data_IF_076413742332
#
_entry.id   IF_076413742332
#
_cell.length_a   1.000
_cell.length_b   1.000
_cell.length_c   1.000
_cell.angle_alpha   90.00
_cell.angle_beta   90.00
_cell.angle_gamma   90.00
#
_symmetry.space_group_name_H-M   'P 1'
#
loop_
_entity.id
_entity.type
_entity.pdbx_description
1 polymer ?
#
# COMPACT_ATOMS: atom_id res chain seq x y z
N UNK A 1 -56.96 -47.06 2.09
CA UNK A 1 -56.62 -46.06 3.16
C UNK A 1 -55.34 -45.59 2.84
N UNK A 2 -54.90 -44.29 1.96
CA UNK A 2 -54.39 -43.16 1.76
C UNK A 2 -53.66 -42.58 2.78
N UNK A 3 -52.18 -42.31 3.25
CA UNK A 3 -51.17 -42.04 3.95
C UNK A 3 -51.16 -40.98 2.78
N UNK A 4 -51.59 -39.46 3.47
CA UNK A 4 -50.94 -38.19 3.27
C UNK A 4 -49.86 -38.00 4.02
N UNK A 5 -48.54 -37.73 3.40
CA UNK A 5 -47.48 -37.31 4.14
C UNK A 5 -47.56 -35.81 3.77
N UNK A 6 -47.57 -35.61 4.63
CA UNK A 6 -47.20 -33.52 5.15
C UNK A 6 -45.62 -33.26 4.75
N UNK A 7 -44.96 -32.67 3.69
CA UNK A 7 -43.65 -32.01 3.50
C UNK A 7 -43.87 -30.86 4.01
N UNK A 8 -43.37 -30.37 5.38
CA UNK A 8 -43.72 -29.18 6.42
C UNK A 8 -41.66 -28.74 5.15
N UNK A 9 -42.36 -27.72 4.35
CA UNK A 9 -41.16 -26.88 3.91
C UNK A 9 -40.77 -25.82 5.03
N UNK A 10 -39.67 -25.48 5.53
CA UNK A 10 -39.67 -25.25 6.37
C UNK A 10 -38.49 -23.79 5.12
N UNK A 11 -39.58 -22.97 4.94
CA UNK A 11 -38.64 -21.67 4.42
C UNK A 11 -37.67 -20.92 5.82
N UNK A 12 -36.23 -21.04 5.38
CA UNK A 12 -35.50 -20.05 6.29
C UNK A 12 -35.74 -18.77 5.59
N UNK A 13 -36.12 -18.08 6.25
CA UNK A 13 -36.50 -16.60 5.90
C UNK A 13 -35.25 -15.76 6.31
N UNK A 14 -34.41 -15.60 5.22
CA UNK A 14 -32.86 -14.78 5.17
C UNK A 14 -33.92 -13.66 5.48
N UNK A 15 -33.96 -13.07 7.12
CA UNK A 15 -34.01 -11.78 7.23
C UNK A 15 -33.04 -10.55 6.64
N UNK A 16 -33.19 -9.99 5.63
CA UNK A 16 -32.60 -8.61 5.03
C UNK A 16 -33.41 -7.46 5.92
N UNK A 17 -32.86 -7.56 6.94
CA UNK A 17 -32.97 -6.52 7.90
C UNK A 17 -32.39 -4.92 7.24
N UNK A 18 -32.96 -5.05 6.34
CA UNK A 18 -32.73 -4.00 5.47
C UNK A 18 -33.27 -2.66 6.38
N UNK A 19 -32.33 -1.41 6.83
CA UNK A 19 -32.57 -0.44 7.34
C UNK A 19 -34.20 0.38 6.55
N UNK A 20 -35.24 -0.46 7.35
CA UNK A 20 -36.91 0.12 6.86
C UNK A 20 -37.54 1.19 7.39
N UNK A 21 -37.45 2.19 7.14
CA UNK A 21 -37.99 3.51 7.68
C UNK A 21 -39.05 3.39 8.79
N UNK A 22 -39.89 2.14 8.72
CA UNK A 22 -40.75 1.52 9.48
C UNK A 22 -40.62 0.94 11.21
N UNK A 23 -39.31 1.02 11.76
CA UNK A 23 -39.15 0.54 12.50
C UNK A 23 -38.64 1.30 13.72
N UNK A 24 -38.49 2.35 13.48
CA UNK A 24 -38.07 3.83 14.41
C UNK A 24 -39.37 3.72 15.62
N UNK A 25 -39.19 2.93 16.19
CA UNK A 25 -40.38 2.88 17.37
C UNK A 25 -39.64 4.38 18.52
N UNK A 26 -40.74 4.54 19.05
CA UNK A 26 -41.29 5.51 19.58
C UNK A 26 -40.10 6.17 20.33
N UNK A 27 -39.17 7.12 20.36
CA UNK A 27 -38.02 7.87 20.34
C UNK A 27 -37.88 7.66 22.16
N UNK A 28 -36.57 6.82 22.50
CA UNK A 28 -36.09 6.59 24.08
C UNK A 28 -35.40 7.97 23.98
N UNK A 29 -35.88 9.16 25.03
CA UNK A 29 -35.46 9.99 25.22
C UNK A 29 -33.91 10.28 25.19
N UNK A 30 -33.88 10.86 24.11
CA UNK A 30 -32.48 11.16 24.10
C UNK A 30 -31.08 10.46 22.98
N UNK A 31 -31.69 8.93 22.59
CA UNK A 31 -31.49 8.31 21.51
C UNK A 31 -31.77 8.89 20.09
N UNK A 32 -30.53 9.08 19.61
CA UNK A 32 -31.15 9.39 18.21
C UNK A 32 -29.97 7.90 17.11
N UNK A 33 -30.96 7.43 16.33
CA UNK A 33 -30.75 6.66 15.12
C UNK A 33 -30.42 7.43 14.32
N UNK A 34 -29.19 6.45 13.14
CA UNK A 34 -29.21 6.62 11.70
C UNK A 34 -28.98 6.09 11.21
N UNK A 35 -29.49 5.52 9.66
CA UNK A 35 -28.98 4.37 8.90
C UNK A 35 -27.71 4.96 7.70
N UNK A 36 -26.40 4.23 7.76
CA UNK A 36 -25.63 4.84 7.38
C UNK A 36 -25.25 3.69 6.34
N UNK A 37 -24.73 4.19 5.44
CA UNK A 37 -24.46 2.87 3.69
C UNK A 37 -23.14 3.67 3.29
N UNK A 38 -22.74 2.78 2.75
CA UNK A 38 -21.37 2.64 1.87
C UNK A 38 -21.47 3.03 0.46
N UNK A 39 -21.51 4.00 -0.49
CA UNK A 39 -22.07 3.46 -1.35
C UNK A 39 -21.26 4.91 -2.33
N UNK A 40 -20.70 4.73 -3.12
CA UNK A 40 -19.96 6.06 -4.37
C UNK A 40 -20.87 4.29 -5.66
N UNK A 41 -21.78 4.92 -6.52
CA UNK A 41 -22.12 4.01 -7.40
C UNK A 41 -21.48 4.02 -8.26
N UNK A 42 -20.12 5.05 -8.37
CA UNK A 42 -19.00 5.53 -9.42
C UNK A 42 -17.66 4.80 -9.47
N UNK A 43 -17.65 3.89 -7.89
CA UNK A 43 -16.36 3.26 -7.61
C UNK A 43 -16.25 1.72 -8.80
N UNK A 44 -15.77 2.18 -9.61
CA UNK A 44 -15.94 1.07 -10.87
C UNK A 44 -14.50 0.88 -10.48
N UNK A 45 -13.87 0.76 -9.95
CA UNK A 45 -12.85 -0.21 -9.27
C UNK A 45 -13.55 -1.28 -8.38
N UNK A 46 -14.22 -1.91 -8.97
CA UNK A 46 -14.48 -3.35 -8.48
C UNK A 46 -13.44 -4.06 -7.52
N UNK A 47 -13.31 -3.45 -6.10
CA UNK A 47 -12.60 -4.28 -5.17
C UNK A 47 -12.44 -5.85 -5.29
N UNK A 48 -11.95 -6.41 -5.76
CA UNK A 48 -11.65 -7.83 -6.50
C UNK A 48 -11.39 -8.47 -4.54
N UNK A 49 -12.53 -9.13 -3.90
CA UNK A 49 -12.55 -9.52 -2.27
C UNK A 49 -12.71 -8.61 -1.43
N UNK A 50 -12.57 -7.47 -1.08
CA UNK A 50 -12.72 -6.58 0.27
C UNK A 50 -13.67 -5.51 -0.37
N UNK A 51 -15.12 -5.98 0.44
CA UNK A 51 -15.67 -4.53 -0.14
C UNK A 51 -15.38 -4.20 1.10
N UNK A 52 -15.43 -2.56 1.44
CA UNK A 52 -15.71 -1.85 2.66
C UNK A 52 -16.53 -2.27 3.22
N UNK A 53 -16.39 -2.57 4.31
CA UNK A 53 -18.00 -3.25 5.52
C UNK A 53 -17.54 -1.99 6.58
N UNK A 54 -18.98 -2.06 7.45
CA UNK A 54 -18.68 -1.36 8.97
C UNK A 54 -18.01 -2.54 9.81
N UNK A 55 -17.55 -2.12 10.53
CA UNK A 55 -16.62 -3.21 11.30
C UNK A 55 -16.95 -2.58 12.93
N UNK A 56 -17.20 -3.96 13.91
CA UNK A 56 -17.79 -3.33 14.55
C UNK A 56 -16.93 -2.60 15.50
N UNK A 57 -17.37 -1.67 16.63
CA UNK A 57 -16.15 -0.59 16.94
C UNK A 57 -16.73 0.96 16.36
N UNK A 58 -16.80 0.84 14.81
CA UNK A 58 -16.61 1.76 13.97
C UNK A 58 -17.49 2.77 14.73
N UNK A 59 -17.17 4.06 14.71
CA UNK A 59 -17.94 5.59 15.12
C UNK A 59 -17.46 6.30 14.11
N UNK A 60 -18.74 7.31 13.92
CA UNK A 60 -19.12 8.07 12.79
C UNK A 60 -19.28 9.70 13.89
N UNK A 61 -19.12 10.58 13.01
CA UNK A 61 -19.12 11.99 13.66
C UNK A 61 -20.21 12.37 12.32
N UNK A 62 -21.53 13.39 13.80
CA UNK A 62 -21.72 14.25 12.89
C UNK A 62 -22.54 15.33 13.48
N UNK A 63 -23.01 16.72 12.46
CA UNK A 63 -22.56 17.96 12.19
C UNK A 63 -24.42 18.37 12.99
N UNK A 64 -24.21 18.90 13.88
CA UNK A 64 -26.05 18.99 14.32
C UNK A 64 -25.62 20.45 15.04
N UNK A 65 -26.85 21.04 14.48
CA UNK A 65 -27.33 22.10 14.81
C UNK A 65 -28.55 22.50 15.11
N UNK A 66 -28.64 23.49 15.88
CA UNK A 66 -29.96 23.87 16.87
C UNK A 66 -30.68 24.73 16.20
N UNK A 67 -31.72 24.40 15.25
CA UNK A 67 -32.72 25.26 14.72
C UNK A 67 -31.65 26.51 13.36
N UNK A 68 -32.10 27.63 13.98
CA UNK A 68 -31.56 28.36 12.51
C UNK A 68 -29.52 29.00 13.02
N UNK A 69 -28.97 28.23 14.13
CA UNK A 69 -27.79 28.83 14.64
C UNK A 69 -26.86 28.13 13.59
N UNK A 70 -25.84 28.69 13.04
CA UNK A 70 -24.78 28.75 12.44
C UNK A 70 -23.22 28.01 13.33
N UNK A 71 -23.93 27.80 14.89
CA UNK A 71 -22.83 27.17 15.41
C UNK A 71 -23.31 25.13 15.43
N UNK A 72 -22.02 24.56 14.89
CA UNK A 72 -22.34 23.02 14.74
C UNK A 72 -21.58 22.03 15.74
N UNK A 73 -22.50 20.94 16.36
CA UNK A 73 -21.61 20.20 17.28
C UNK A 73 -21.28 18.96 16.47
N UNK A 74 -20.26 18.71 16.71
CA UNK A 74 -19.76 16.82 16.56
C UNK A 74 -20.28 16.11 17.77
N UNK A 75 -21.24 15.07 17.02
CA UNK A 75 -21.81 14.43 18.20
C UNK A 75 -21.45 13.15 17.78
N UNK A 76 -20.57 11.91 18.51
CA UNK A 76 -20.17 11.03 17.94
C UNK A 76 -21.57 9.96 18.30
N UNK A 77 -21.53 9.27 17.05
CA UNK A 77 -22.60 7.62 16.96
C UNK A 77 -21.60 6.51 16.92
N UNK A 78 -22.22 5.91 17.76
CA UNK A 78 -21.49 4.41 17.84
C UNK A 78 -22.30 3.38 16.81
N UNK A 79 -21.60 2.33 15.67
CA UNK A 79 -22.16 1.52 15.38
C UNK A 79 -23.36 0.59 16.50
N UNK A 80 -24.35 0.75 16.20
CA UNK A 80 -25.78 0.02 16.85
C UNK A 80 -26.22 -1.64 16.24
N UNK A 81 -25.64 -1.55 14.39
CA UNK A 81 -26.45 -3.05 14.33
C UNK A 81 -25.65 -3.07 12.41
N UNK A 82 -25.72 -4.25 12.07
CA UNK A 82 -25.22 -3.93 10.76
C UNK A 82 -23.51 -4.14 10.34
N UNK A 83 -23.04 -4.78 11.23
CA UNK A 83 -21.24 -4.88 10.98
C UNK A 83 -20.85 -6.38 9.94
N UNK A 84 -20.49 -5.97 9.22
CA UNK A 84 -19.96 -6.65 8.34
C UNK A 84 -20.56 -6.78 6.88
N UNK A 85 -21.45 -5.17 7.13
CA UNK A 85 -22.08 -4.97 6.05
C UNK A 85 -22.08 -3.29 5.34
N UNK A 86 -22.59 -2.93 4.36
CA UNK A 86 -22.38 -1.86 3.45
C UNK A 86 -23.41 -0.72 4.50
N UNK A 87 -24.40 -1.47 5.14
CA UNK A 87 -25.40 -0.74 5.69
C UNK A 87 -25.51 -1.03 6.79
N UNK A 88 -25.41 -0.24 8.05
CA UNK A 88 -25.68 -0.09 9.17
C UNK A 88 -26.40 0.88 10.13
N UNK A 89 -26.70 0.50 11.44
CA UNK A 89 -27.42 1.66 12.51
C UNK A 89 -25.87 1.77 12.60
N UNK A 90 -26.05 3.60 13.17
CA UNK A 90 -25.63 3.76 14.30
C UNK A 90 -26.42 5.14 15.37
N UNK A 91 -25.94 4.60 16.44
CA UNK A 91 -26.93 5.47 17.57
C UNK A 91 -26.05 6.44 18.13
N UNK A 92 -26.55 7.65 18.57
CA UNK A 92 -26.04 8.75 19.66
C UNK A 92 -27.07 9.71 20.17
N UNK A 93 -25.87 10.33 21.14
CA UNK A 93 -27.19 10.99 22.22
C UNK A 93 -27.17 12.51 21.61
N UNK A 94 -28.30 12.81 20.90
CA UNK A 94 -28.92 14.09 20.23
C UNK A 94 -29.34 14.56 21.34
N UNK A 95 -29.12 15.92 21.71
CA UNK A 95 -29.48 17.11 22.56
C UNK A 95 -29.93 18.27 21.89
N UNK A 96 -30.81 19.05 22.55
CA UNK A 96 -31.49 19.97 21.72
C UNK A 96 -33.17 20.37 21.46
N UNK A 97 -33.04 21.74 21.07
CA UNK A 97 -34.78 21.99 20.56
C UNK A 97 -34.26 22.13 19.18
N UNK A 98 -35.12 20.92 18.39
CA UNK A 98 -34.97 20.87 16.71
C UNK A 98 -33.45 20.70 16.25
N UNK A 99 -33.16 19.87 16.54
CA UNK A 99 -31.76 19.51 16.22
C UNK A 99 -31.77 18.71 14.57
N UNK A 100 -30.83 19.24 13.49
CA UNK A 100 -30.55 19.37 12.68
C UNK A 100 -29.65 18.69 11.95
N UNK A 101 -29.34 17.82 11.50
CA UNK A 101 -28.24 17.19 11.27
C UNK A 101 -27.42 17.62 9.53
N UNK A 102 -26.47 17.92 9.89
CA UNK A 102 -25.70 18.54 8.30
C UNK A 102 -25.26 18.35 7.31
N UNK A 103 -24.14 17.66 8.27
CA UNK A 103 -23.01 16.69 7.37
C UNK A 103 -22.63 15.28 8.36
N UNK A 104 -21.54 14.43 8.17
CA UNK A 104 -21.15 13.61 8.46
C UNK A 104 -19.81 12.92 8.39
N UNK A 105 -19.14 12.70 9.02
CA UNK A 105 -17.83 11.94 8.40
C UNK A 105 -17.49 10.54 9.39
N UNK A 106 -16.60 9.76 8.53
CA UNK A 106 -15.76 8.53 8.85
C UNK A 106 -14.17 8.31 9.24
N UNK A 107 -13.66 8.54 9.90
CA UNK A 107 -14.22 7.93 11.40
C UNK A 107 -13.99 9.02 12.01
N UNK A 108 -15.01 8.81 13.28
CA UNK A 108 -15.39 10.12 14.40
C UNK A 108 -13.41 10.50 14.57
N UNK A 109 -13.44 11.51 14.81
CA UNK A 109 -12.87 12.95 15.85
C UNK A 109 -13.54 13.84 16.05
N UNK A 110 -13.08 13.69 17.56
CA UNK A 110 -13.47 14.76 18.48
C UNK A 110 -12.95 16.21 18.30
N UNK A 111 -11.96 16.49 17.43
CA UNK A 111 -11.22 17.45 16.69
C UNK A 111 -11.72 18.02 15.57
N UNK A 112 -12.51 17.55 14.97
CA UNK A 112 -13.21 17.85 13.62
C UNK A 112 -14.41 18.86 14.07
N UNK A 113 -14.30 19.81 12.78
CA UNK A 113 -15.21 20.76 13.05
C UNK A 113 -15.63 21.11 11.88
N UNK A 114 -17.01 21.98 11.53
CA UNK A 114 -17.64 21.94 10.33
C UNK A 114 -18.07 23.58 10.55
N UNK A 115 -18.32 24.23 9.48
CA UNK A 115 -18.44 25.51 9.46
C UNK A 115 -19.78 25.71 8.18
N UNK A 116 -20.43 24.97 7.87
CA UNK A 116 -21.52 24.96 7.07
C UNK A 116 -20.99 24.76 5.61
N UNK A 117 -19.93 24.55 5.43
CA UNK A 117 -19.13 24.51 3.59
C UNK A 117 -18.65 23.24 3.79
N UNK A 118 -17.38 23.36 5.09
CA UNK A 118 -16.58 22.40 5.02
C UNK A 118 -16.20 21.57 6.34
N UNK A 119 -15.39 20.12 6.29
CA UNK A 119 -15.11 20.07 7.56
C UNK A 119 -13.81 19.80 7.78
N UNK A 120 -13.40 20.64 8.64
CA UNK A 120 -11.95 20.83 9.54
C UNK A 120 -11.80 19.84 10.41
N UNK A 121 -10.25 18.54 10.09
CA UNK A 121 -10.09 17.52 10.83
C UNK A 121 -8.49 17.64 10.31
N UNK A 122 -8.21 16.44 11.69
CA UNK A 122 -6.50 16.47 11.71
C UNK A 122 -6.57 14.52 11.30
N UNK A 123 -5.26 14.19 10.49
CA UNK A 123 -4.95 13.18 9.65
C UNK A 123 -4.40 12.90 10.70
N UNK A 124 -4.55 11.70 11.35
CA UNK A 124 -3.14 11.18 11.90
C UNK A 124 -2.06 10.29 10.81
N UNK A 125 -0.93 10.89 12.04
CA UNK A 125 -0.01 10.39 11.34
C UNK A 125 0.89 8.87 11.37
N UNK A 126 -0.17 8.10 12.67
CA UNK A 126 -0.02 7.13 13.19
C UNK A 126 -1.20 5.93 13.14
N UNK A 127 -0.95 4.68 12.96
CA UNK A 127 -1.97 4.12 13.06
C UNK A 127 -1.55 2.76 13.51
N UNK A 128 -2.53 1.55 14.08
CA UNK A 128 -2.06 0.29 14.42
C UNK A 128 -2.38 -0.68 13.02
N UNK A 129 -1.51 -1.34 12.75
CA UNK A 129 -2.00 -2.45 11.42
C UNK A 129 -3.59 -3.36 12.19
N UNK A 130 -4.68 -3.73 11.52
CA UNK A 130 -5.01 -4.69 11.34
C UNK A 130 -5.47 -5.24 10.26
N UNK A 131 -5.64 -6.57 10.48
CA UNK A 131 -5.51 -7.56 9.24
C UNK A 131 -6.94 -7.67 8.89
N UNK A 132 -7.33 -7.89 7.60
CA UNK A 132 -7.86 -7.69 6.52
C UNK A 132 -8.86 -6.02 7.25
N UNK A 133 -8.58 -5.26 7.78
CA UNK A 133 -8.96 -4.34 8.13
C UNK A 133 -8.63 -2.64 7.31
N UNK A 134 -9.46 -2.18 6.83
CA UNK A 134 -9.35 -0.74 5.96
C UNK A 134 -9.56 0.23 6.87
N UNK A 135 -9.23 0.23 8.38
CA UNK A 135 -9.40 1.07 8.95
C UNK A 135 -9.41 2.99 8.93
N UNK A 136 -8.31 3.22 7.56
CA UNK A 136 -7.87 4.18 7.02
C UNK A 136 -9.09 4.85 6.03
N UNK A 137 -10.25 4.56 5.50
CA UNK A 137 -10.78 5.06 4.68
C UNK A 137 -11.72 6.26 5.68
N UNK A 138 -11.44 7.46 4.87
CA UNK A 138 -11.74 8.64 4.84
C UNK A 138 -12.92 8.74 3.62
N UNK A 139 -13.76 8.70 4.81
CA UNK A 139 -15.08 9.42 3.97
C UNK A 139 -16.47 10.17 4.60
N UNK A 140 -17.40 11.09 3.81
CA UNK A 140 -18.31 11.63 4.32
C UNK A 140 -19.23 11.74 3.48
N UNK A 141 -20.60 12.88 3.80
CA UNK A 141 -21.92 12.75 3.56
C UNK A 141 -22.43 14.26 3.94
N UNK A 142 -23.00 15.01 2.72
CA UNK A 142 -23.90 15.91 3.30
C UNK A 142 -25.07 14.78 3.50
N UNK A 143 -25.84 15.29 4.40
CA UNK A 143 -27.36 15.28 5.29
C UNK A 143 -28.00 16.40 4.61
N UNK A 144 -29.23 15.43 3.76
CA UNK A 144 -30.43 16.20 3.12
C UNK A 144 -31.29 16.12 4.70
N UNK A 145 -31.63 18.08 4.22
CA UNK A 145 -32.72 18.39 4.83
C UNK A 145 -33.71 17.31 5.56
N UNK A 146 -34.81 16.80 4.02
CA UNK A 146 -36.15 15.66 4.17
C UNK A 146 -35.43 14.16 4.07
N UNK A 147 -33.99 13.93 4.53
CA UNK A 147 -33.80 12.54 5.02
C UNK A 147 -32.50 12.56 5.90
N UNK A 148 -32.84 13.05 6.87
CA UNK A 148 -31.83 13.24 8.26
C UNK A 148 -31.72 12.00 8.78
N UNK A 149 -32.03 10.94 9.03
CA UNK A 149 -32.16 9.50 8.83
C UNK A 149 -31.18 8.45 8.21
N UNK A 150 -31.25 8.86 7.31
CA UNK A 150 -30.44 8.01 5.67
C UNK A 150 -28.79 8.64 5.81
N UNK A 151 -27.90 8.72 5.97
CA UNK A 151 -26.38 9.00 5.72
C UNK A 151 -25.67 8.14 4.85
N UNK A 152 -25.64 8.78 3.31
CA UNK A 152 -24.86 7.73 2.06
C UNK A 152 -23.62 8.50 1.98
N UNK A 153 -23.03 7.78 3.10
CA UNK A 153 -21.38 8.01 2.89
C UNK A 153 -20.49 7.90 1.06
N UNK A 154 -19.63 8.84 1.20
CA UNK A 154 -18.70 8.63 0.05
C UNK A 154 -17.43 8.76 0.49
N UNK A 155 -16.44 7.89 -0.24
CA UNK A 155 -15.46 8.42 -0.05
C UNK A 155 -14.75 9.46 -0.73
N UNK A 156 -13.74 9.98 0.64
CA UNK A 156 -13.49 11.78 0.56
C UNK A 156 -12.04 11.88 -0.29
N UNK A 157 -11.34 10.97 -0.04
CA UNK A 157 -10.03 10.86 -0.36
C UNK A 157 -9.24 9.56 -1.67
N UNK A 158 -8.16 9.62 -1.38
CA UNK A 158 -7.75 8.14 -2.19
C UNK A 158 -6.67 7.12 -1.16
N UNK A 159 -6.67 5.68 -1.49
CA UNK A 159 -6.49 4.64 -1.18
C UNK A 159 -5.12 4.29 -1.33
N UNK A 160 -3.78 4.42 -0.74
CA UNK A 160 -2.86 3.59 -1.38
C UNK A 160 -2.84 2.14 -0.82
N UNK A 161 -2.65 0.91 -1.34
CA UNK A 161 -2.60 -0.36 -0.78
C UNK A 161 -1.44 -0.87 -0.80
N UNK A 162 -0.48 -1.00 -0.02
CA UNK A 162 0.91 -1.68 -0.41
C UNK A 162 0.83 -3.27 -0.01
N UNK A 163 1.13 -4.11 -0.62
CA UNK A 163 1.40 -5.24 -0.48
C UNK A 163 2.91 -5.42 -0.18
N UNK A 164 3.35 -5.90 0.92
CA UNK A 164 4.65 -6.09 1.00
C UNK A 164 5.11 -7.77 1.42
N UNK A 165 6.02 -8.21 0.73
CA UNK A 165 5.91 -9.92 0.88
C UNK A 165 7.10 -9.90 1.64
N UNK A 166 7.24 -11.41 2.27
CA UNK A 166 8.70 -11.68 2.83
C UNK A 166 9.10 -10.80 4.13
N UNK A 167 8.09 -10.20 4.73
CA UNK A 167 8.73 -8.99 6.31
C UNK A 167 9.93 -9.94 7.12
N UNK A 168 10.84 -9.20 7.25
CA UNK A 168 11.53 -9.49 8.09
C UNK A 168 11.12 -10.07 9.76
N UNK A 169 11.67 -10.74 10.37
CA UNK A 169 10.70 -11.22 11.72
C UNK A 169 10.68 -10.37 13.22
N UNK A 170 11.85 -9.19 12.62
CA UNK A 170 11.76 -7.89 13.83
C UNK A 170 11.66 -6.36 13.45
N UNK A 171 10.66 -7.03 12.31
CA UNK A 171 9.97 -5.87 11.73
C UNK A 171 8.72 -5.60 12.53
N UNK A 172 8.89 -3.65 12.50
CA UNK A 172 7.61 -3.48 13.46
C UNK A 172 6.99 -2.37 12.81
N UNK A 173 7.33 -1.59 11.81
CA UNK A 173 6.42 -0.45 11.18
C UNK A 173 6.63 -0.40 9.60
N UNK A 174 5.47 0.02 8.75
CA UNK A 174 5.56 0.33 7.50
C UNK A 174 5.29 2.20 7.99
N UNK A 175 6.05 2.55 7.07
CA UNK A 175 5.88 4.11 6.42
C UNK A 175 5.74 4.66 5.38
N UNK A 176 4.86 5.11 4.61
CA UNK A 176 4.79 5.86 3.43
C UNK A 176 4.84 7.55 3.95
N UNK A 177 5.83 8.16 3.13
CA UNK A 177 6.20 9.38 3.17
C UNK A 177 5.91 10.07 1.87
N UNK A 178 5.29 11.18 1.58
CA UNK A 178 5.31 12.33 0.46
C UNK A 178 6.62 13.11 0.69
N UNK A 179 7.82 12.94 -0.86
CA UNK A 179 9.00 13.86 -1.02
C UNK A 179 8.61 14.73 -1.50
N UNK A 180 9.34 15.93 -2.05
CA UNK A 180 9.74 16.79 -3.35
C UNK A 180 10.42 16.13 -3.84
N UNK A 181 10.32 16.90 -4.99
CA UNK A 181 10.56 16.40 -6.27
C UNK A 181 11.81 17.54 -5.95
N UNK A 182 12.91 17.15 -7.33
CA UNK A 182 13.96 18.34 -7.46
C UNK A 182 13.72 19.98 -7.97
N UNK A 183 13.70 20.74 -7.08
CA UNK A 183 13.97 21.94 -7.28
C UNK A 183 12.61 22.84 -6.87
N UNK A 184 11.86 21.57 -6.14
CA UNK A 184 10.51 21.48 -5.19
C UNK A 184 11.09 21.88 -3.85
N UNK A 185 10.71 23.11 -2.61
CA UNK A 185 10.66 22.98 -1.46
C UNK A 185 9.72 22.72 -0.82
N UNK A 186 8.68 22.07 -1.18
CA UNK A 186 7.45 21.94 -0.54
C UNK A 186 6.33 20.35 -1.11
N UNK A 187 5.93 19.54 -0.67
CA UNK A 187 4.98 18.65 -0.86
C UNK A 187 3.71 18.83 -0.31
N UNK A 188 2.54 18.12 -1.35
CA UNK A 188 1.44 17.89 -0.12
C UNK A 188 1.47 17.22 1.13
N UNK A 189 1.02 17.70 2.17
CA UNK A 189 0.94 16.69 3.76
C UNK A 189 0.01 15.52 3.08
N UNK A 190 0.32 14.23 3.63
CA UNK A 190 -0.43 13.46 3.75
C UNK A 190 -0.74 13.02 5.16
N UNK A 191 -0.48 13.52 6.29
CA UNK A 191 -1.38 13.74 7.67
C UNK A 191 -1.19 15.14 8.12
N UNK A 192 -1.43 15.73 9.61
CA UNK A 192 -2.28 17.03 9.52
C UNK A 192 -2.97 17.27 9.42
N UNK A 193 -3.47 18.72 9.25
CA UNK A 193 -4.38 19.48 9.39
C UNK A 193 -5.32 19.31 7.83
N UNK A 194 -6.01 18.89 7.39
CA UNK A 194 -7.07 18.66 6.65
C UNK A 194 -8.52 19.34 6.22
N UNK A 195 -9.31 19.04 5.17
CA UNK A 195 -10.68 19.51 5.03
C UNK A 195 -11.02 18.89 4.09
N UNK A 196 -12.39 18.64 4.29
CA UNK A 196 -13.62 17.93 3.60
C UNK A 196 -14.38 18.64 3.31
N UNK A 197 -13.80 18.78 1.84
CA UNK A 197 -15.27 20.27 0.73
C UNK A 197 -16.09 19.56 0.06
N UNK A 198 -17.08 19.81 -0.18
CA UNK A 198 -18.34 19.44 -1.03
C UNK A 198 -18.95 19.97 -1.69
N UNK A 199 -18.58 19.31 -3.23
CA UNK A 199 -19.28 19.92 -4.49
C UNK A 199 -20.11 18.74 -5.16
N UNK A 200 -21.92 19.54 -5.35
CA UNK A 200 -22.87 18.81 -5.62
C UNK A 200 -23.27 17.33 -4.72
N UNK A 201 -22.71 17.70 -3.15
CA UNK A 201 -22.86 16.91 -2.37
C UNK A 201 -21.63 15.41 -2.91
N UNK A 202 -20.71 15.77 -3.28
CA UNK A 202 -19.51 14.84 -3.33
C UNK A 202 -18.52 15.37 -2.36
N UNK A 203 -18.11 14.53 -1.58
CA UNK A 203 -16.54 15.12 -0.87
C UNK A 203 -15.59 14.90 -1.52
N UNK A 204 -14.86 15.84 -0.88
CA UNK A 204 -13.26 15.87 -1.47
C UNK A 204 -12.54 16.13 -0.40
N UNK A 205 -11.37 15.18 0.25
CA UNK A 205 -10.29 15.58 1.30
C UNK A 205 -9.03 16.06 0.61
N UNK A 206 -8.63 17.39 1.14
CA UNK A 206 -7.52 18.05 1.13
C UNK A 206 -6.28 18.40 2.08
N UNK A 207 -5.38 18.58 2.17
CA UNK A 207 -4.66 19.13 3.10
C UNK A 207 -4.49 20.41 3.16
N UNK A 208 -4.13 21.20 3.97
CA UNK A 208 -3.99 22.56 4.32
C UNK A 208 -2.83 23.26 4.40
N UNK A 209 -1.66 22.06 4.55
CA UNK A 209 -0.36 22.46 4.62
C UNK A 209 0.29 21.47 4.19
N UNK A 210 1.82 22.80 3.32
CA UNK A 210 2.32 22.17 2.61
C UNK A 210 3.73 22.06 3.42
N UNK A 211 4.29 21.08 3.40
CA UNK A 211 5.39 20.72 4.16
C UNK A 211 6.84 20.21 3.24
N UNK A 212 8.04 19.98 3.92
CA UNK A 212 9.27 19.80 3.09
C UNK A 212 8.92 18.09 3.13
N UNK A 213 7.87 17.25 3.83
CA UNK A 213 8.21 15.88 3.84
C UNK A 213 6.86 15.71 4.73
N UNK A 214 5.80 14.82 4.57
CA UNK A 214 4.50 14.01 5.56
C UNK A 214 4.73 12.51 5.54
N UNK A 215 4.38 12.03 6.81
CA UNK A 215 4.54 10.66 6.69
C UNK A 215 3.30 9.96 7.27
N UNK A 216 2.95 8.79 6.79
CA UNK A 216 1.93 8.41 7.76
C UNK A 216 3.06 6.86 8.06
N UNK A 217 3.06 6.28 9.33
CA UNK A 217 3.16 4.97 9.79
C UNK A 217 2.36 4.16 10.30
N UNK A 218 2.36 2.99 9.86
CA UNK A 218 1.03 2.29 10.60
C UNK A 218 2.29 0.96 10.98
N UNK A 219 2.30 0.66 12.29
CA UNK A 219 2.83 -0.05 13.87
C UNK A 219 2.03 -1.35 13.25
N UNK A 220 2.78 -2.47 13.61
CA UNK A 220 2.39 -3.85 13.49
C UNK A 220 3.23 -4.42 14.77
N UNK A 221 2.96 -5.94 15.47
CA UNK A 221 3.57 -6.47 15.85
C UNK A 221 4.67 -7.34 15.35
N UNK A 222 6.03 -7.55 16.01
CA UNK A 222 6.58 -8.20 15.29
C UNK A 222 6.63 -9.64 15.43
N UNK A 223 7.15 -10.34 14.44
CA UNK A 223 6.63 -12.24 14.23
C UNK A 223 8.10 -12.72 14.69
N UNK A 224 7.83 -14.05 15.16
CA UNK A 224 9.03 -14.43 15.43
C UNK A 224 9.51 -15.63 14.17
N UNK A 225 8.53 -14.83 12.64
CA UNK A 225 9.14 -16.20 11.76
C UNK A 225 9.40 -14.42 10.89
N UNK A 226 9.70 -14.98 9.51
CA UNK A 226 9.90 -14.05 8.35
C UNK A 226 7.91 -14.11 8.01
N UNK A 227 7.59 -13.05 7.94
CA UNK A 227 5.53 -12.80 7.57
C UNK A 227 6.10 -12.92 5.77
N UNK A 228 5.23 -13.75 5.30
CA UNK A 228 5.09 -14.41 4.55
C UNK A 228 4.57 -12.90 3.58
N UNK A 229 3.16 -12.14 3.82
CA UNK A 229 2.91 -10.86 3.26
C UNK A 229 1.86 -10.22 4.49
N UNK A 230 2.32 -9.25 3.73
CA UNK A 230 1.11 -8.31 4.79
C UNK A 230 0.61 -7.04 3.64
N UNK A 231 -0.31 -6.46 4.00
CA UNK A 231 -0.92 -5.30 3.27
C UNK A 231 -1.46 -4.43 3.81
N UNK A 232 -0.57 -3.15 3.71
CA UNK A 232 -0.97 -1.77 4.30
C UNK A 232 -1.79 -0.90 3.43
N UNK A 233 -2.35 -0.11 4.30
CA UNK A 233 -3.48 0.55 3.56
C UNK A 233 -3.41 2.10 4.05
N UNK A 234 -2.94 2.95 3.06
CA UNK A 234 -2.52 4.45 3.38
C UNK A 234 -3.69 5.33 2.77
N UNK A 235 -4.22 5.86 3.81
CA UNK A 235 -5.32 7.14 3.39
C UNK A 235 -4.65 8.18 2.59
N UNK A 236 -5.15 8.86 1.67
CA UNK A 236 -4.06 9.99 0.61
C UNK A 236 -4.93 10.85 0.27
N UNK A 237 -4.89 12.05 0.97
CA UNK A 237 -5.55 13.39 0.04
C UNK A 237 -5.57 13.66 -1.27
N UNK A 238 -6.88 14.00 -1.86
CA UNK A 238 -6.24 14.38 -2.97
C UNK A 238 -5.53 15.81 -3.43
N UNK A 239 -4.52 14.86 -4.04
CA UNK A 239 -3.26 15.54 -4.94
C UNK A 239 -2.36 14.83 -5.58
N UNK A 240 -1.59 16.01 -6.53
CA UNK A 240 -0.57 15.25 -7.33
C UNK A 240 0.67 15.31 -6.08
N UNK A 241 1.55 13.77 -6.03
CA UNK A 241 2.76 13.26 -5.07
C UNK A 241 3.72 13.89 -5.95
N UNK A 242 4.57 14.34 -5.69
CA UNK A 242 5.90 14.25 -6.87
C UNK A 242 6.67 12.55 -6.98
N UNK A 243 6.51 12.47 -5.43
CA UNK A 243 7.28 11.07 -4.91
C UNK A 243 6.43 10.56 -3.44
N UNK A 244 6.49 9.65 -3.38
CA UNK A 244 6.24 8.81 -2.43
C UNK A 244 7.01 7.38 -1.93
N UNK A 245 7.18 7.71 -1.15
CA UNK A 245 8.47 6.84 -0.45
C UNK A 245 8.01 5.65 0.86
N UNK A 246 8.09 4.38 0.42
CA UNK A 246 7.19 3.59 1.26
C UNK A 246 8.82 3.18 2.32
N UNK A 247 8.83 2.76 3.15
CA UNK A 247 9.92 2.45 4.43
C UNK A 247 9.20 1.68 5.12
N UNK A 248 9.93 0.40 5.31
CA UNK A 248 9.31 -0.45 6.76
C UNK A 248 10.50 -1.13 7.30
N UNK A 249 10.21 -1.62 8.69
CA UNK A 249 11.56 -1.39 9.86
C UNK A 249 11.16 -1.82 11.04
N UNK A 250 12.01 -1.53 12.19
CA UNK A 250 11.74 -2.06 13.28
C UNK A 250 12.54 -0.64 14.12
N UNK A 251 13.44 0.04 13.60
CA UNK A 251 14.02 1.60 14.46
C UNK A 251 15.23 1.63 14.58
N UNK A 252 15.99 0.15 14.37
CA UNK A 252 17.60 -0.18 14.20
C UNK A 252 17.39 -0.35 12.45
N UNK A 253 16.91 -0.85 11.62
CA UNK A 253 17.21 -1.28 10.19
C UNK A 253 15.65 -1.29 9.61
N UNK A 254 15.95 -0.50 8.43
CA UNK A 254 14.61 -0.16 7.50
C UNK A 254 15.19 -0.48 6.26
N UNK A 255 14.26 -0.71 5.09
CA UNK A 255 13.72 -0.79 3.92
C UNK A 255 13.33 0.24 3.10
N UNK A 256 13.78 1.40 2.10
CA UNK A 256 12.93 2.21 1.66
C UNK A 256 12.73 1.80 -0.03
N UNK A 257 11.80 1.94 -0.48
CA UNK A 257 11.05 1.61 -1.28
C UNK A 257 10.56 3.05 -2.07
N UNK A 258 11.46 3.96 -3.40
CA UNK A 258 10.59 5.04 -3.80
C UNK A 258 9.58 4.88 -4.54
N UNK A 259 8.46 5.23 -4.89
CA UNK A 259 7.68 4.90 -6.11
C UNK A 259 7.47 6.46 -6.98
N UNK A 260 6.86 6.42 -8.13
CA UNK A 260 7.07 7.13 -8.67
C UNK A 260 6.38 8.13 -8.56
N UNK A 261 5.72 9.25 -9.09
CA UNK A 261 4.87 10.60 -9.05
C UNK A 261 3.50 9.79 -9.01
N UNK A 262 2.59 10.39 -8.15
CA UNK A 262 1.18 9.95 -7.70
C UNK A 262 0.46 11.56 -8.42
N UNK A 263 -0.82 11.28 -8.92
CA UNK A 263 -1.92 11.59 -9.03
C UNK A 263 -3.07 11.14 -8.27
N UNK A 264 -3.03 11.37 -7.06
CA UNK A 264 -4.24 10.52 -6.45
C UNK A 264 -5.69 11.36 -6.15
N UNK A 265 -6.27 11.06 -6.81
CA UNK A 265 -7.62 11.41 -7.07
C UNK A 265 -8.82 10.38 -6.23
N UNK A 266 -10.07 11.60 -5.95
CA UNK A 266 -11.25 11.17 -5.04
C UNK A 266 -10.96 9.24 -5.40
N UNK A 267 -11.62 8.80 -4.41
CA UNK A 267 -12.11 7.55 -4.69
C UNK A 267 -11.25 6.20 -6.05
N UNK A 268 -10.06 6.65 -6.13
CA UNK A 268 -9.27 5.75 -6.43
C UNK A 268 -9.11 5.00 -5.54
N UNK A 269 -7.76 3.25 -5.68
CA UNK A 269 -7.21 2.76 -5.23
C UNK A 269 -5.83 2.34 -5.90
N UNK A 270 -4.81 2.94 -5.31
CA UNK A 270 -3.77 2.88 -5.85
C UNK A 270 -3.20 1.52 -4.95
N UNK A 271 -2.45 0.11 -5.81
CA UNK A 271 -1.74 -0.58 -5.34
C UNK A 271 -0.56 -1.04 -5.75
N UNK A 272 0.30 -1.97 -4.90
CA UNK A 272 1.59 -2.16 -5.37
C UNK A 272 2.27 -3.01 -4.30
N UNK A 273 2.72 -4.22 -4.95
CA UNK A 273 3.21 -5.63 -4.38
C UNK A 273 5.11 -5.04 -4.36
N UNK A 274 5.28 -5.17 -3.29
CA UNK A 274 6.66 -5.14 -2.57
C UNK A 274 7.17 -6.33 -2.54
N UNK A 275 8.02 -7.39 -2.95
CA UNK A 275 8.76 -8.46 -2.18
C UNK A 275 9.76 -8.08 -1.92
N UNK A 276 10.39 -7.99 -0.44
CA UNK A 276 11.73 -7.79 0.60
C UNK A 276 12.45 -9.48 0.06
N UNK A 277 13.39 -8.82 -0.40
CA UNK A 277 14.48 -10.07 -0.31
C UNK A 277 15.37 -10.50 0.81
N UNK A 278 15.03 -11.79 0.75
CA UNK A 278 15.73 -12.82 2.06
C UNK A 278 17.03 -12.69 2.28
N UNK A 279 17.92 -12.15 1.38
CA UNK A 279 19.30 -12.33 1.24
C UNK A 279 19.47 -10.85 1.50
N UNK A 280 19.36 -9.96 1.97
CA UNK A 280 19.79 -8.52 2.72
C UNK A 280 19.12 -8.17 3.41
N UNK A 281 18.91 -7.42 4.77
CA UNK A 281 18.51 -6.61 5.88
C UNK A 281 18.71 -5.22 5.05
N UNK A 282 18.95 -4.59 3.89
CA UNK A 282 19.21 -3.72 2.92
C UNK A 282 18.72 -3.35 2.00
N UNK A 283 18.46 -1.89 1.88
CA UNK A 283 17.34 -1.70 0.90
C UNK A 283 18.43 -1.54 -0.46
N UNK A 284 18.04 -2.04 -1.37
CA UNK A 284 18.89 -1.60 -3.22
C UNK A 284 19.49 -0.32 -3.00
N UNK A 285 20.08 0.14 -3.16
CA UNK A 285 20.40 1.27 -3.30
C UNK A 285 20.12 1.69 -5.18
N UNK A 286 19.08 2.52 -5.32
CA UNK A 286 18.87 2.53 -6.94
C UNK A 286 20.10 3.33 -7.45
N UNK A 287 20.59 2.58 -8.68
CA UNK A 287 21.55 3.34 -9.56
C UNK A 287 21.18 3.37 -10.89
N UNK A 288 21.38 4.70 -11.76
CA UNK A 288 20.84 5.05 -12.88
C UNK A 288 21.64 3.76 -13.90
N UNK A 289 22.90 3.83 -13.76
CA UNK A 289 23.33 2.90 -14.93
C UNK A 289 23.93 1.49 -14.14
N UNK A 290 24.48 0.68 -15.24
CA UNK A 290 25.41 -0.86 -14.47
C UNK A 290 26.88 0.11 -14.25
N UNK A 291 27.68 1.07 -14.40
CA UNK A 291 28.34 1.51 -13.77
C UNK A 291 28.45 1.63 -12.91
N UNK A 292 27.83 2.43 -12.37
CA UNK A 292 27.45 2.80 -10.43
C UNK A 292 27.62 1.46 -9.85
N UNK A 293 26.95 0.49 -10.04
CA UNK A 293 26.29 -0.44 -9.13
C UNK A 293 28.04 -1.07 -7.99
N UNK A 294 29.26 -0.94 -8.63
CA UNK A 294 30.03 -1.50 -8.36
C UNK A 294 30.46 -0.72 -7.17
N UNK A 295 30.66 1.01 -7.03
CA UNK A 295 30.79 1.93 -6.33
C UNK A 295 29.17 1.94 -4.88
N UNK A 296 27.94 1.51 -5.97
CA UNK A 296 26.85 1.22 -4.49
C UNK A 296 27.12 0.08 -4.17
N UNK A 297 27.58 -0.93 -4.53
CA UNK A 297 27.92 -2.45 -3.73
C UNK A 297 29.22 -2.52 -2.17
N UNK A 298 29.91 -1.18 -2.92
CA UNK A 298 31.01 -1.17 -1.59
C UNK A 298 30.40 -0.67 -0.46
N UNK A 299 28.90 0.37 -0.36
CA UNK A 299 28.29 0.56 0.61
C UNK A 299 27.33 0.10 1.11
N UNK A 300 27.15 -1.12 0.07
CA UNK A 300 25.52 -1.90 0.35
C UNK A 300 26.06 -2.93 0.27
N UNK A 301 25.06 -4.36 0.59
CA UNK A 301 24.68 -5.23 -0.39
C UNK A 301 23.52 -5.65 -1.19
N UNK A 302 22.49 -4.57 -1.72
CA UNK A 302 21.64 -4.49 -2.87
C UNK A 302 21.93 -3.69 -3.33
N UNK A 303 21.59 -3.79 -4.49
CA UNK A 303 21.75 -2.59 -5.85
C UNK A 303 20.44 -3.13 -6.62
N UNK A 304 19.68 -1.90 -6.90
CA UNK A 304 18.59 -1.45 -8.04
C UNK A 304 18.97 -0.91 -9.28
N UNK A 305 18.96 -1.49 -10.18
CA UNK A 305 19.68 -0.65 -12.08
C UNK A 305 18.43 -0.55 -12.69
N UNK A 306 18.13 1.18 -12.94
CA UNK A 306 16.99 1.54 -13.17
C UNK A 306 16.98 1.53 -14.84
N UNK A 307 17.67 1.12 -15.31
CA UNK A 307 17.62 0.66 -17.00
C UNK A 307 18.99 0.20 -17.24
N UNK A 308 18.89 -0.48 -17.85
CA UNK A 308 20.08 -1.23 -19.28
C UNK A 308 20.04 -0.68 -20.46
N UNK A 309 20.35 0.84 -20.25
CA UNK A 309 20.26 1.41 -21.54
C UNK A 309 20.50 0.85 -22.89
N UNK A 310 19.98 0.91 -24.13
CA UNK A 310 20.14 0.38 -25.21
C UNK A 310 21.24 0.55 -26.17
N UNK A 311 21.49 2.03 -26.01
CA UNK A 311 23.32 2.24 -26.09
C UNK A 311 23.97 1.96 -25.69
N UNK A 312 24.35 0.59 -24.31
CA UNK A 312 25.47 0.56 -23.92
C UNK A 312 26.22 -0.75 -24.73
N UNK A 313 26.60 -0.40 -25.23
CA UNK A 313 27.67 -1.34 -25.88
C UNK A 313 28.42 -3.11 -25.27
N UNK A 314 28.40 -3.12 -24.23
CA UNK A 314 28.69 -4.04 -23.49
C UNK A 314 28.54 -3.54 -22.18
N UNK A 315 27.20 -3.86 -21.25
CA UNK A 315 26.85 -3.06 -20.06
C UNK A 315 27.55 -4.49 -18.83
N UNK A 316 28.18 -3.95 -18.02
CA UNK A 316 28.97 -4.62 -16.93
C UNK A 316 28.27 -4.69 -15.83
N UNK A 317 28.27 -5.43 -15.11
CA UNK A 317 27.94 -5.12 -13.54
C UNK A 317 29.30 -5.48 -12.84
N UNK A 318 30.05 -4.99 -12.39
CA UNK A 318 31.32 -4.90 -12.07
C UNK A 318 30.70 -5.58 -10.10
N UNK A 319 30.89 -6.69 -9.80
CA UNK A 319 30.80 -7.29 -8.31
C UNK A 319 32.05 -6.73 -7.75
N UNK A 320 32.42 -5.88 -6.04
CA UNK A 320 33.68 -5.73 -5.19
C UNK A 320 33.84 -6.63 -4.63
N UNK A 321 35.45 -6.99 -4.10
CA UNK A 321 35.51 -7.82 -3.71
C UNK A 321 35.80 -7.18 -2.19
N UNK A 322 35.32 -7.42 -0.88
CA UNK A 322 35.23 -7.03 0.19
C UNK A 322 36.31 -7.72 0.95
N UNK A 323 37.01 -6.89 2.17
CA UNK A 323 37.40 -7.45 3.21
C UNK A 323 37.05 -8.51 4.70
N UNK A 324 35.78 -8.27 4.64
CA UNK A 324 34.70 -9.70 4.78
C UNK A 324 34.12 -10.30 4.01
N UNK A 325 34.31 -11.39 4.04
CA UNK A 325 33.00 -12.02 2.04
C UNK A 325 31.09 -11.91 3.06
N UNK A 326 30.77 -10.61 1.78
CA UNK A 326 29.54 -10.31 1.94
C UNK A 326 28.73 -11.75 1.26
N UNK A 327 28.11 -12.63 2.88
CA UNK A 327 27.06 -13.56 2.86
C UNK A 327 26.17 -13.39 1.18
N UNK A 328 25.76 -12.63 1.43
CA UNK A 328 24.78 -12.02 0.32
C UNK A 328 24.62 -10.94 -0.71
N UNK A 329 24.92 -10.90 -2.34
CA UNK A 329 24.68 -9.75 -2.73
C UNK A 329 23.37 -9.73 -3.48
N UNK A 330 22.68 -8.69 -3.64
CA UNK A 330 21.68 -8.33 -4.67
C UNK A 330 21.47 -7.85 -5.71
N UNK A 331 21.10 -8.20 -6.73
CA UNK A 331 21.31 -7.06 -7.89
C UNK A 331 19.80 -7.03 -8.65
N UNK A 332 19.00 -6.36 -8.76
CA UNK A 332 17.55 -6.24 -9.31
C UNK A 332 18.03 -4.97 -10.55
N UNK A 333 16.75 -5.39 -11.61
CA UNK A 333 17.26 -4.45 -12.78
C UNK A 333 15.38 -4.06 -12.87
N UNK A 334 15.34 -2.87 -13.10
CA UNK A 334 13.99 -2.30 -13.01
C UNK A 334 13.60 -2.74 -14.71
N UNK A 335 14.58 -2.28 -15.37
CA UNK A 335 14.00 -2.31 -17.01
C UNK A 335 15.90 -3.01 -17.60
N UNK A 336 15.61 -3.18 -18.17
CA UNK A 336 16.74 -3.63 -19.70
C UNK A 336 16.00 -3.34 -20.91
N UNK A 337 16.75 -2.30 -21.77
CA UNK A 337 16.50 -1.51 -23.06
C UNK A 337 17.25 -2.42 -24.27
N UNK A 338 18.60 -2.91 -23.46
CA UNK A 338 20.07 -3.43 -24.51
C UNK A 338 19.38 -5.01 -24.93
N UNK A 339 19.94 -5.19 -26.33
CA UNK A 339 19.76 -6.41 -26.79
C UNK A 339 20.95 -7.15 -26.84
N UNK A 340 22.29 -6.54 -26.36
CA UNK A 340 23.45 -7.06 -25.89
C UNK A 340 23.19 -8.10 -23.97
N UNK A 341 24.05 -8.84 -24.26
CA UNK A 341 24.40 -9.69 -23.19
C UNK A 341 24.58 -8.65 -22.00
N UNK A 342 24.07 -8.64 -20.70
CA UNK A 342 24.81 -7.65 -19.22
C UNK A 342 25.62 -8.53 -18.82
N UNK A 343 26.47 -8.09 -18.80
CA UNK A 343 27.97 -9.10 -18.20
C UNK A 343 28.28 -9.14 -16.91
N UNK A 344 28.11 -10.10 -15.73
CA UNK A 344 28.44 -9.89 -14.56
C UNK A 344 29.70 -10.53 -13.93
N UNK A 345 29.74 -9.68 -13.10
CA UNK A 345 31.53 -10.16 -13.39
C UNK A 345 32.37 -10.13 -11.91
N UNK A 346 33.16 -11.14 -11.23
CA UNK A 346 34.16 -10.45 -10.35
C UNK A 346 34.55 -8.91 -10.54
N UNK A 347 34.69 -8.06 -9.81
CA UNK A 347 35.57 -6.92 -9.96
C UNK A 347 37.35 -7.66 -9.95
N UNK A 348 37.94 -7.38 -11.12
CA UNK A 348 39.08 -7.84 -11.42
C UNK A 348 40.67 -7.18 -10.38
N UNK A 349 40.58 -5.88 -9.93
CA UNK A 349 41.77 -5.02 -9.60
C UNK A 349 40.70 -4.10 -8.57
N UNK A 350 40.78 -4.34 -6.96
CA UNK A 350 39.54 -3.11 -6.43
C UNK A 350 40.88 -3.22 -5.51
N UNK A 351 40.64 -1.83 -4.31
CA UNK A 351 41.62 -1.41 -2.99
C UNK A 351 40.36 -2.00 -1.94
N UNK A 352 39.32 -2.99 -2.26
CA UNK A 352 38.20 -3.43 -1.47
C UNK A 352 38.25 -4.96 -1.37
N UNK A 353 39.66 -5.71 -0.48
CA UNK A 353 38.99 -7.09 -0.19
C UNK A 353 39.42 -8.03 -0.73
N UNK A 354 39.60 -9.12 -0.35
CA UNK A 354 40.18 -10.46 -1.31
C UNK A 354 39.14 -11.51 -1.36
N UNK A 355 38.15 -11.22 -0.60
CA UNK A 355 36.63 -12.21 -0.70
C UNK A 355 35.58 -11.43 -1.85
N UNK A 356 35.40 -12.82 -2.29
CA UNK A 356 33.87 -12.60 -3.24
C UNK A 356 32.53 -13.06 -2.45
N UNK A 357 31.43 -12.19 -2.46
CA UNK A 357 30.46 -12.84 -2.04
C UNK A 357 30.17 -14.01 -2.42
N UNK A 358 29.77 -15.09 -1.44
CA UNK A 358 29.21 -16.49 -1.29
C UNK A 358 28.27 -16.73 -2.08
N UNK A 359 26.81 -15.53 -2.26
CA UNK A 359 26.08 -15.96 -2.78
C UNK A 359 25.28 -14.56 -3.97
N UNK A 360 24.79 -14.36 -5.17
CA UNK A 360 24.71 -13.94 -5.53
C UNK A 360 22.95 -14.16 -6.15
N UNK A 361 22.20 -13.01 -5.73
CA UNK A 361 21.27 -12.89 -6.41
C UNK A 361 20.82 -11.84 -7.85
N UNK A 362 20.19 -12.24 -8.53
CA UNK A 362 20.09 -11.43 -10.02
C UNK A 362 18.63 -11.21 -10.13
N UNK A 363 17.51 -10.30 -10.31
CA UNK A 363 16.47 -10.36 -10.39
C UNK A 363 16.26 -9.65 -11.42
N UNK A 364 15.26 -9.56 -12.56
CA UNK A 364 14.44 -8.89 -13.67
C UNK A 364 13.24 -8.94 -13.13
N UNK A 365 11.92 -8.43 -13.57
CA UNK A 365 11.03 -8.15 -13.91
C UNK A 365 10.64 -8.93 -15.21
N UNK A 366 9.38 -9.41 -15.43
CA UNK A 366 8.88 -9.62 -16.80
C UNK A 366 8.90 -8.76 -18.02
N UNK A 367 10.07 -8.72 -18.85
CA UNK A 367 10.32 -7.98 -19.86
C UNK A 367 9.90 -8.30 -21.15
N UNK A 368 9.31 -7.42 -22.05
CA UNK A 368 8.89 -7.65 -23.36
C UNK A 368 9.99 -8.02 -24.56
N UNK A 369 10.75 -7.67 -24.15
CA UNK A 369 11.80 -8.47 -25.00
C UNK A 369 13.39 -9.01 -23.68
N UNK A 370 13.22 -10.67 -23.78
CA UNK A 370 13.68 -11.25 -22.72
C UNK A 370 15.38 -10.73 -22.68
N UNK A 371 16.02 -10.56 -21.63
CA UNK A 371 17.20 -10.11 -21.31
C UNK A 371 18.03 -11.49 -21.91
N UNK A 372 19.70 -10.86 -21.66
CA UNK A 372 20.80 -11.83 -22.35
C UNK A 372 21.64 -11.43 -21.16
N UNK A 373 21.99 -12.67 -20.57
CA UNK A 373 23.60 -12.62 -19.34
C UNK A 373 24.26 -13.34 -19.49
N UNK A 374 25.67 -12.42 -19.38
CA UNK A 374 27.05 -13.42 -19.20
C UNK A 374 27.31 -13.38 -17.65
N UNK A 375 27.35 -14.73 -16.89
CA UNK A 375 27.84 -14.31 -15.79
C UNK A 375 29.74 -15.03 -15.38
N UNK A 376 30.13 -14.44 -15.01
CA UNK A 376 31.66 -14.86 -14.61
C UNK A 376 32.00 -14.65 -13.54
N UNK A 377 31.37 -15.26 -12.10
CA UNK A 377 31.72 -15.19 -10.75
C UNK A 377 31.92 -16.57 -10.11
N UNK A 378 33.33 -16.93 -10.46
CA UNK A 378 33.57 -18.30 -10.40
C UNK A 378 34.01 -18.55 -8.62
N UNK A 379 33.83 -17.79 -7.99
CA UNK A 379 33.89 -18.18 -6.63
C UNK A 379 32.49 -18.10 -5.51
N UNK A 380 31.13 -17.75 -6.69
CA UNK A 380 29.82 -17.27 -6.29
C UNK A 380 28.47 -18.54 -6.64
N UNK A 381 27.90 -18.81 -5.73
CA UNK A 381 26.42 -19.38 -6.44
C UNK A 381 25.73 -18.26 -6.87
N UNK A 382 24.70 -18.62 -8.44
CA UNK A 382 24.37 -17.42 -8.68
C UNK A 382 23.03 -17.85 -8.79
N UNK A 383 22.10 -17.14 -8.23
CA UNK A 383 20.54 -17.12 -8.45
C UNK A 383 19.85 -16.31 -9.35
N UNK A 384 19.24 -16.56 -10.56
CA UNK A 384 18.13 -16.17 -11.17
C UNK A 384 17.13 -15.96 -10.30
N UNK A 385 16.42 -14.97 -10.62
CA UNK A 385 15.28 -14.88 -9.93
C UNK A 385 14.15 -13.93 -10.39
N UNK A 386 12.84 -14.01 -10.48
CA UNK A 386 12.09 -12.75 -10.99
C UNK A 386 11.27 -11.99 -9.62
N UNK A 387 11.61 -10.47 -10.52
CA UNK A 387 11.16 -9.09 -9.83
C UNK A 387 9.67 -9.30 -9.82
N UNK A 388 9.36 -10.55 -9.26
CA UNK A 388 7.64 -10.80 -9.65
C UNK A 388 7.00 -12.60 -9.75
N UNK A 389 5.87 -12.63 -10.06
CA UNK A 389 5.66 -14.12 -10.12
C UNK A 389 6.40 -14.96 -11.18
N UNK A 390 6.87 -14.17 -12.86
CA UNK A 390 7.49 -14.76 -13.53
C UNK A 390 8.81 -13.68 -14.38
N UNK A 391 9.84 -14.59 -14.43
CA UNK A 391 10.67 -13.45 -15.25
C UNK A 391 11.30 -14.19 -16.63
N UNK A 392 11.32 -14.41 -17.87
CA UNK A 392 12.14 -15.00 -19.08
C UNK A 392 13.68 -14.35 -19.29
N UNK A 393 14.53 -15.10 -19.67
CA UNK A 393 15.89 -14.92 -19.79
C UNK A 393 16.33 -15.61 -21.34
N UNK A 394 16.28 -14.99 -22.24
CA UNK A 394 16.73 -15.06 -23.53
C UNK A 394 17.84 -16.20 -23.93
N UNK A 395 19.15 -15.55 -23.14
CA UNK A 395 20.19 -16.72 -23.07
C UNK A 395 20.88 -16.14 -21.63
N UNK A 396 21.10 -17.06 -20.75
CA UNK A 396 22.39 -17.08 -19.63
C UNK A 396 23.69 -18.00 -20.06
N UNK A 397 24.83 -17.36 -20.56
CA UNK A 397 26.32 -17.70 -20.36
C UNK A 397 26.77 -18.04 -19.42
N UNK A 398 26.61 -18.78 -18.33
CA UNK A 398 27.92 -19.63 -17.24
C UNK A 398 29.56 -19.54 -18.53
N UNK A 399 30.64 -18.57 -17.73
CA UNK A 399 31.81 -18.49 -18.28
C UNK A 399 32.68 -19.63 -17.76
N UNK A 400 32.64 -19.86 -16.30
CA UNK A 400 33.55 -20.46 -15.20
C UNK A 400 32.88 -21.58 -14.67
N UNK A 401 33.99 -22.36 -14.64
CA UNK A 401 33.77 -23.89 -14.12
C UNK A 401 33.46 -23.73 -13.17
N UNK A 402 33.52 -22.79 -11.70
CA UNK A 402 33.14 -23.07 -10.59
C UNK A 402 31.96 -22.06 -10.46
N UNK A 403 31.32 -22.01 -11.41
CA UNK A 403 30.08 -21.69 -10.82
C UNK A 403 28.39 -22.44 -10.45
N UNK A 404 28.14 -22.46 -9.70
CA UNK A 404 27.02 -22.98 -9.37
C UNK A 404 25.74 -21.72 -9.84
N UNK A 405 25.10 -22.18 -10.46
CA UNK A 405 24.38 -21.32 -11.24
C UNK A 405 22.28 -22.13 -10.69
N UNK A 406 21.61 -21.34 -9.77
CA UNK A 406 20.33 -21.97 -9.28
C UNK A 406 18.94 -21.01 -10.29
N UNK A 407 18.24 -21.75 -10.59
CA UNK A 407 17.16 -20.94 -11.59
C UNK A 407 15.77 -20.88 -10.23
N UNK A 408 15.91 -19.95 -9.74
CA UNK A 408 14.56 -19.73 -8.93
C UNK A 408 13.03 -19.80 -9.50
N UNK A 409 12.24 -20.17 -8.79
CA UNK A 409 10.74 -20.54 -9.17
C UNK A 409 10.18 -19.33 -9.65
N UNK A 410 9.52 -19.92 -10.93
CA UNK A 410 9.07 -18.68 -11.88
C UNK A 410 10.09 -18.74 -13.09
N UNK A 411 11.27 -18.84 -13.39
CA UNK A 411 12.19 -18.52 -14.27
C UNK A 411 12.19 -19.16 -15.50
N UNK A 412 12.40 -18.98 -16.92
CA UNK A 412 12.06 -19.42 -18.08
C UNK A 412 13.62 -19.04 -18.76
N UNK A 413 14.39 -20.13 -18.72
CA UNK A 413 15.66 -19.50 -19.30
C UNK A 413 15.57 -20.62 -21.65
N UNK A 414 15.48 -19.22 -22.17
CA UNK A 414 15.23 -19.77 -23.46
C UNK A 414 16.68 -20.46 -24.14
N UNK A 415 17.65 -20.45 -23.33
CA UNK A 415 18.96 -20.80 -24.16
C UNK A 415 20.27 -20.62 -22.84
N UNK A 416 20.55 -21.95 -22.46
CA UNK A 416 21.65 -21.91 -21.64
C UNK A 416 22.77 -22.69 -22.35
N UNK A 417 23.81 -21.26 -21.74
CA UNK A 417 24.90 -21.91 -22.34
C UNK A 417 26.29 -22.21 -20.98
N UNK A 418 27.11 -23.32 -21.21
CA UNK A 418 27.83 -23.51 -20.05
C UNK A 418 29.18 -23.37 -21.05
N UNK A 419 30.21 -22.44 -20.61
CA UNK A 419 31.35 -22.31 -21.25
C UNK A 419 32.53 -23.11 -20.87
N UNK A 420 32.80 -23.79 -19.71
CA UNK A 420 33.14 -24.46 -18.72
C UNK A 420 32.52 -24.97 -16.76
N UNK A 421 32.59 -26.31 -17.13
CA UNK A 421 32.27 -27.15 -15.61
C UNK A 421 31.31 -28.05 -16.06
N UNK A 422 30.94 -28.65 -14.95
CA UNK A 422 29.72 -29.79 -15.19
C UNK A 422 28.10 -29.30 -15.66
N UNK A 423 27.55 -29.96 -15.45
CA UNK A 423 26.32 -29.12 -15.43
C UNK A 423 25.35 -29.93 -14.54
#
# INVERSE_FOLDING_TARGET
MKKILFTSLAVLGLGITGCSNEDLGVAKSGVDEVCATMGDAESRTAMNGNSVVWSIGDEIGIFVTNGSSSTYTNINYSLSSGAGTKNAGFSGLLEGENPVKKAAFYPYGSDASYDGSKISLTLKDTYNYKEGENSSALMACQINESAQDVLAFKNAGALMSVTVNNIPKDYTWAKLTSMTAQGKTTVPAIAGNAQITFSKGIPTLTTTETSNSSSITINFAASSDVVTSKTFYFPLPVAEYPALELSIGNGATSQVLKTKALDAKRNERYTTTITLDEVSGSVPTTVESVSEVADALKETNSVSVADVASTEPSPTVSIPKKDTPAENVSISFENISTTNAVAIKEESTGTGGTAAPENVLVSVPQLDTAPKFEIDLPSSTVTLAANGETATYDEVTATTAANTLVLGKGITVNTLKVKAGNV
#
